data_IF_855003180634
#
_entry.id   IF_855003180634
#
_cell.length_a   1.000
_cell.length_b   1.000
_cell.length_c   1.000
_cell.angle_alpha   90.00
_cell.angle_beta   90.00
_cell.angle_gamma   90.00
#
_symmetry.space_group_name_H-M   'P 1'
#
loop_
_entity.id
_entity.type
_entity.pdbx_description
1 polymer ?
#
# COMPACT_ATOMS: atom_id res chain seq x y z
N UNK A 1 31.93 -0.14 8.55
CA UNK A 1 31.20 0.01 7.18
C UNK A 1 29.61 0.11 7.88
N UNK A 2 28.64 0.71 8.31
CA UNK A 2 27.33 0.41 9.24
C UNK A 2 26.65 0.21 7.81
N UNK A 3 26.30 -1.05 7.19
CA UNK A 3 25.33 -1.60 6.62
C UNK A 3 24.15 -0.99 7.19
N UNK A 4 23.08 -0.07 6.60
CA UNK A 4 22.28 0.24 7.61
C UNK A 4 20.85 -0.94 7.47
N UNK A 5 20.54 -1.13 8.58
CA UNK A 5 19.77 -2.41 9.34
C UNK A 5 18.07 -1.82 8.80
N UNK A 6 17.97 -0.75 8.05
CA UNK A 6 17.61 -0.15 8.14
C UNK A 6 16.38 -0.77 6.91
N UNK A 7 14.69 -1.09 7.18
CA UNK A 7 14.36 -2.20 6.32
C UNK A 7 13.92 -1.30 4.66
N UNK A 8 14.31 -2.20 3.65
CA UNK A 8 14.18 -1.71 2.24
C UNK A 8 12.90 -0.82 1.93
N UNK A 9 11.84 -1.45 2.18
CA UNK A 9 10.77 -0.62 1.80
C UNK A 9 10.76 0.81 2.73
N UNK A 10 11.60 0.76 3.71
CA UNK A 10 11.89 2.52 4.21
C UNK A 10 12.82 3.18 3.99
N UNK A 11 13.91 2.87 2.71
CA UNK A 11 14.90 3.64 2.37
C UNK A 11 14.36 3.80 0.23
N UNK A 12 13.45 2.77 -0.04
CA UNK A 12 13.00 2.91 -1.23
C UNK A 12 12.92 3.65 -1.73
N UNK A 13 12.66 4.29 -3.06
CA UNK A 13 11.91 5.33 -3.82
C UNK A 13 9.93 4.76 -3.47
N UNK A 14 9.33 5.99 -3.17
CA UNK A 14 7.74 5.92 -2.63
C UNK A 14 6.88 5.39 -4.06
N UNK A 15 7.76 5.31 -5.43
CA UNK A 15 7.42 5.02 -6.71
C UNK A 15 7.89 3.10 -6.46
N UNK A 16 8.79 2.73 -6.33
CA UNK A 16 9.49 1.27 -6.11
C UNK A 16 8.21 0.59 -5.56
N UNK A 17 8.02 1.02 -3.85
CA UNK A 17 7.25 0.55 -2.88
C UNK A 17 5.55 0.84 -3.23
N UNK A 18 5.49 1.87 -3.97
CA UNK A 18 4.01 1.49 -4.80
C UNK A 18 3.57 0.63 -5.86
N UNK A 19 4.88 0.28 -6.74
CA UNK A 19 4.98 -0.99 -7.77
C UNK A 19 4.61 -1.90 -7.13
N UNK A 20 5.50 -2.26 -5.80
CA UNK A 20 5.65 -3.92 -5.16
C UNK A 20 4.42 -3.65 -4.74
N UNK A 21 3.71 -2.87 -3.66
CA UNK A 21 2.11 -3.38 -2.86
C UNK A 21 0.95 -2.82 -3.53
N UNK A 22 0.93 -2.36 -4.87
CA UNK A 22 -0.13 -2.77 -5.83
C UNK A 22 -1.34 -3.67 -6.02
N UNK A 23 -0.23 -5.05 -6.33
CA UNK A 23 -0.64 -6.41 -6.56
C UNK A 23 -1.92 -6.66 -5.37
N UNK A 24 -1.09 -6.39 -4.02
CA UNK A 24 -1.76 -6.59 -3.05
C UNK A 24 -3.41 -6.35 -2.77
N UNK A 25 -3.77 -4.86 -3.30
CA UNK A 25 -5.01 -4.40 -3.47
C UNK A 25 -6.30 -5.46 -4.43
N UNK A 26 -5.34 -6.26 -5.50
CA UNK A 26 -6.07 -7.09 -6.29
C UNK A 26 -6.48 -8.36 -5.87
N UNK A 27 -6.54 -8.56 -4.59
CA UNK A 27 -6.93 -9.92 -4.30
C UNK A 27 -8.26 -9.76 -3.47
N UNK A 28 -8.76 -8.26 -3.01
CA UNK A 28 -10.44 -8.32 -2.38
C UNK A 28 -10.84 -7.38 -3.68
N UNK A 29 -12.47 -7.07 -3.73
CA UNK A 29 -12.55 -6.37 -4.65
C UNK A 29 -12.73 -4.80 -3.94
N UNK A 30 -12.34 -4.78 -2.12
CA UNK A 30 -12.13 -3.64 -1.80
C UNK A 30 -11.75 -4.06 -0.47
N UNK A 31 -10.84 -3.35 0.51
CA UNK A 31 -10.63 -3.46 1.50
C UNK A 31 -10.97 -2.28 2.51
N UNK A 32 -11.06 -1.75 3.59
CA UNK A 32 -11.00 -0.98 4.82
C UNK A 32 -9.74 -0.69 4.46
N UNK A 33 -9.29 0.66 4.40
CA UNK A 33 -7.98 1.40 4.02
C UNK A 33 -7.14 0.70 5.18
N UNK A 34 -7.84 0.62 6.61
CA UNK A 34 -6.72 0.39 7.70
C UNK A 34 -6.51 -1.10 7.98
N UNK A 35 -7.46 -1.82 7.39
CA UNK A 35 -6.99 -3.05 7.12
C UNK A 35 -5.59 -3.48 6.13
N UNK A 36 -6.22 -2.67 4.62
CA UNK A 36 -5.40 -3.04 3.47
C UNK A 36 -3.87 -2.65 3.93
N UNK A 37 -3.66 -1.59 4.53
CA UNK A 37 -2.39 -0.62 5.23
C UNK A 37 -1.61 -1.51 6.69
N UNK A 38 -2.42 -2.83 7.28
CA UNK A 38 -2.00 -3.59 7.99
C UNK A 38 -0.83 -4.62 7.42
N UNK A 39 -2.32 -5.16 6.43
CA UNK A 39 -1.77 -6.21 5.78
C UNK A 39 -0.84 -6.03 4.87
N UNK A 40 -0.13 -4.79 4.23
CA UNK A 40 0.77 -4.73 3.44
C UNK A 40 1.91 -4.59 4.58
N UNK A 41 1.62 -3.34 5.69
CA UNK A 41 2.69 -3.80 6.46
C UNK A 41 3.46 -5.11 7.25
N UNK A 42 2.51 -6.02 7.03
CA UNK A 42 2.82 -7.40 7.70
C UNK A 42 3.39 -7.83 6.42
N UNK A 43 2.97 -7.74 5.58
CA UNK A 43 3.64 -8.71 4.48
C UNK A 43 5.18 -8.31 4.08
N UNK A 44 5.28 -6.69 4.16
CA UNK A 44 6.55 -6.33 4.24
C UNK A 44 7.91 -6.52 5.27
N UNK A 45 6.91 -6.82 6.39
CA UNK A 45 7.83 -7.37 7.74
C UNK A 45 8.00 -8.69 7.68
N UNK A 46 7.35 -9.33 7.33
CA UNK A 46 7.32 -11.03 7.39
C UNK A 46 7.45 -11.87 5.93
N UNK A 47 7.00 -11.27 4.76
CA UNK A 47 6.33 -12.19 3.57
C UNK A 47 5.32 -12.57 3.84
N UNK A 48 4.14 -12.31 4.92
CA UNK A 48 3.32 -13.16 4.95
C UNK A 48 1.88 -12.26 4.94
N UNK A 49 1.44 -12.47 4.80
CA UNK A 49 -0.49 -11.37 5.28
C UNK A 49 -0.58 -11.43 6.82
N UNK A 50 -1.27 -10.43 7.38
CA UNK A 50 -1.80 -10.47 8.63
C UNK A 50 -2.98 -11.22 8.16
N UNK A 51 -3.42 -12.12 9.47
CA UNK A 51 -4.94 -13.01 9.31
C UNK A 51 -5.68 -11.89 9.51
N UNK A 52 -6.67 -12.10 8.34
CA UNK A 52 -7.93 -10.95 8.53
C UNK A 52 -8.93 -11.00 9.91
N UNK A 53 -8.17 -9.88 10.55
CA UNK A 53 -9.09 -8.94 12.15
C UNK A 53 -7.49 -9.03 12.98
N UNK A 54 -6.55 -9.55 12.83
CA UNK A 54 -5.31 -9.61 13.46
C UNK A 54 -4.46 -8.28 14.35
N UNK A 55 -4.91 -6.94 12.91
CA UNK A 55 -4.80 -5.59 13.66
C UNK A 55 -5.58 -4.54 13.91
N UNK A 56 -7.05 -5.08 13.99
CA UNK A 56 -8.28 -4.73 14.15
C UNK A 56 -8.31 -3.65 15.82
N UNK A 57 -7.51 -4.37 16.09
CA UNK A 57 -7.76 -3.88 17.83
C UNK A 57 -7.04 -2.58 18.27
N UNK A 58 -6.31 -1.75 17.66
CA UNK A 58 -5.22 -0.76 18.07
C UNK A 58 -4.98 0.41 17.38
N UNK A 59 -4.76 0.62 16.03
CA UNK A 59 -4.11 0.98 15.69
C UNK A 59 -4.81 2.47 14.94
N UNK A 60 -5.32 3.54 15.70
CA UNK A 60 -5.54 5.16 15.97
C UNK A 60 -4.88 5.48 15.29
N UNK A 61 -5.30 5.39 13.16
CA UNK A 61 -4.83 5.41 12.56
C UNK A 61 -4.24 7.25 12.31
N UNK A 62 -5.17 8.15 12.29
CA UNK A 62 -4.51 9.68 12.72
C UNK A 62 -3.80 9.81 13.23
N UNK A 63 -3.16 9.41 14.30
CA UNK A 63 -1.70 9.70 14.66
C UNK A 63 -0.52 9.07 14.47
N UNK A 64 -1.03 7.62 14.28
CA UNK A 64 -0.14 6.18 14.21
C UNK A 64 0.36 6.52 12.99
N UNK A 65 -0.09 7.03 11.95
CA UNK A 65 0.32 7.10 10.16
C UNK A 65 2.14 7.82 10.37
N UNK A 66 1.85 8.74 11.15
CA UNK A 66 2.99 10.13 11.13
C UNK A 66 3.93 9.48 12.37
N UNK A 67 3.34 8.54 13.04
CA UNK A 67 4.26 8.23 14.14
C UNK A 67 5.52 6.79 13.86
N UNK A 68 4.38 6.19 13.18
CA UNK A 68 5.10 4.39 12.73
C UNK A 68 5.58 4.75 11.41
N UNK A 69 6.73 4.31 11.04
CA UNK A 69 7.21 5.15 9.63
C UNK A 69 7.12 3.54 8.50
N UNK A 70 6.72 2.18 8.87
CA UNK A 70 6.01 1.55 8.24
C UNK A 70 4.75 2.23 7.54
N UNK A 71 4.27 2.54 8.45
CA UNK A 71 2.28 2.78 7.84
C UNK A 71 3.10 4.46 7.68
N UNK A 72 3.72 5.12 7.72
CA UNK A 72 4.02 6.49 6.87
C UNK A 72 4.52 6.07 5.31
N UNK A 73 4.92 4.91 5.18
CA UNK A 73 5.70 4.78 4.11
C UNK A 73 4.38 3.84 2.73
N UNK A 74 3.61 2.81 3.68
CA UNK A 74 2.60 2.34 2.87
C UNK A 74 1.38 3.51 2.54
N UNK A 75 1.44 4.92 3.41
CA UNK A 75 0.39 6.16 3.11
C UNK A 75 0.93 6.71 1.47
N UNK A 76 2.11 6.98 1.81
CA UNK A 76 2.88 7.94 0.90
C UNK A 76 2.49 6.94 -0.24
N UNK A 77 3.14 5.81 -0.62
CA UNK A 77 3.26 4.81 -1.30
C UNK A 77 1.31 4.63 -2.07
N UNK A 78 0.41 4.26 -1.55
CA UNK A 78 -0.94 4.46 -1.99
C UNK A 78 -1.20 5.92 -2.03
N UNK A 79 -1.07 6.95 -1.15
CA UNK A 79 -1.38 8.53 -2.23
C UNK A 79 -0.51 8.20 -3.68
N UNK A 80 0.27 7.72 -3.68
CA UNK A 80 1.12 7.88 -5.21
C UNK A 80 0.37 6.75 -6.00
N UNK A 81 -0.25 5.49 -5.93
CA UNK A 81 -1.09 5.43 -6.26
C UNK A 81 -2.52 5.54 -7.07
N UNK A 82 -3.21 6.44 -6.02
CA UNK A 82 -4.88 7.00 -6.32
C UNK A 82 -3.87 8.59 -7.00
N UNK A 83 -3.04 9.26 -6.28
CA UNK A 83 -2.91 10.04 -7.60
C UNK A 83 -2.50 9.58 -9.14
N UNK A 84 -1.68 8.20 -9.19
CA UNK A 84 -1.53 7.23 -10.30
C UNK A 84 -2.77 7.05 -11.48
N UNK A 85 -4.24 6.79 -10.49
CA UNK A 85 -5.25 6.03 -10.98
C UNK A 85 -5.39 5.05 -10.92
N UNK A 86 -4.63 4.11 -9.97
CA UNK A 86 -4.06 2.74 -10.03
C UNK A 86 -5.24 2.21 -8.93
N UNK A 87 -5.32 3.08 -7.71
CA UNK A 87 -5.85 2.86 -6.64
C UNK A 87 -6.89 3.46 -6.36
N UNK A 88 -8.36 3.17 -6.06
CA UNK A 88 -9.53 3.98 -5.22
C UNK A 88 -9.64 4.40 -4.56
N UNK A 89 -9.77 5.30 -4.11
CA UNK A 89 -10.47 5.29 -2.03
C UNK A 89 -11.44 6.08 -2.08
N UNK A 90 -12.56 5.58 -1.19
CA UNK A 90 -13.96 5.82 -1.12
C UNK A 90 -14.26 5.66 0.24
N UNK A 91 -14.61 7.48 0.62
CA UNK A 91 -15.56 7.63 1.92
C UNK A 91 -16.79 6.48 2.58
N UNK A 92 -16.46 5.71 3.57
CA UNK A 92 -17.59 5.13 3.85
C UNK A 92 -19.09 5.39 4.06
N UNK A 93 -19.92 5.38 3.79
CA UNK A 93 -21.25 6.77 4.04
C UNK A 93 -21.37 6.39 5.64
N UNK A 94 -21.26 5.07 6.54
CA UNK A 94 -21.92 4.84 7.59
C UNK A 94 -20.66 5.17 8.49
N UNK A 95 -19.32 5.99 8.47
CA UNK A 95 -18.69 6.76 8.90
C UNK A 95 -17.73 7.87 8.18
N UNK A 96 -17.57 8.86 9.26
CA UNK A 96 -17.12 10.04 9.03
C UNK A 96 -15.77 9.93 8.73
N UNK A 97 -14.73 9.09 9.18
CA UNK A 97 -13.39 8.86 8.91
C UNK A 97 -12.65 7.73 8.78
N UNK A 98 -13.40 6.82 7.66
CA UNK A 98 -13.19 5.28 7.37
C UNK A 98 -13.37 5.58 5.45
N UNK A 99 -12.16 4.83 5.22
CA UNK A 99 -12.47 4.24 3.72
C UNK A 99 -12.47 3.31 3.41
N UNK A 100 -12.35 3.24 2.32
CA UNK A 100 -12.94 1.78 2.09
C UNK A 100 -11.56 1.76 -0.03
N UNK A 101 -10.72 1.35 0.10
CA UNK A 101 -9.77 1.02 -0.78
C UNK A 101 -10.15 -0.03 -1.62
N UNK A 102 -9.36 -0.26 -3.18
CA UNK A 102 -9.60 -1.34 -4.01
C UNK A 102 -8.74 -1.02 -5.31
N UNK A 103 -8.38 -1.59 -6.63
CA UNK A 103 -8.26 -1.28 -7.51
C UNK A 103 -9.08 -0.82 -8.32
N UNK A 104 -8.32 0.75 -9.06
CA UNK A 104 -9.32 1.18 -10.15
C UNK A 104 -9.53 -0.07 -11.34
N UNK A 105 -10.35 0.18 -12.45
CA UNK A 105 -9.90 -0.44 -13.87
C UNK A 105 -8.48 -0.50 -14.38
N UNK A 106 -7.79 0.51 -14.08
CA UNK A 106 -6.36 0.51 -14.42
C UNK A 106 -5.45 0.11 -13.99
N UNK A 107 -5.57 0.19 -12.54
CA UNK A 107 -4.93 -0.54 -11.92
C UNK A 107 -4.62 -2.21 -11.81
N UNK A 108 -6.49 -2.40 -12.13
CA UNK A 108 -6.66 -4.32 -12.10
C UNK A 108 -5.65 -4.29 -13.36
N UNK A 109 -5.77 -3.42 -14.82
CA UNK A 109 -5.01 -4.18 -16.20
C UNK A 109 -3.64 -3.80 -15.58
N UNK A 110 -3.11 -3.15 -15.15
CA UNK A 110 -2.14 -2.38 -14.88
C UNK A 110 -1.02 -3.81 -14.33
N UNK A 111 -1.75 -4.38 -13.03
CA UNK A 111 -1.37 -5.54 -12.24
C UNK A 111 -1.24 -6.87 -13.13
N UNK A 112 -2.39 -7.16 -14.51
CA UNK A 112 -2.99 -7.89 -14.97
C UNK A 112 -1.22 -8.41 -16.06
N UNK A 113 -0.85 -6.98 -16.75
CA UNK A 113 -0.34 -7.07 -17.61
C UNK A 113 1.43 -6.65 -17.16
N UNK A 114 1.95 -6.57 -15.92
CA UNK A 114 2.96 -6.22 -15.48
C UNK A 114 2.85 -4.59 -15.85
N UNK A 115 2.46 -3.90 -16.00
CA UNK A 115 2.43 -2.70 -16.53
C UNK A 115 2.58 -1.68 -15.13
N UNK A 116 2.86 -1.82 -14.05
CA UNK A 116 2.27 -0.91 -12.88
C UNK A 116 3.62 0.11 -13.13
N UNK A 117 5.23 -0.08 -13.11
CA UNK A 117 5.96 0.55 -13.03
C UNK A 117 5.90 1.94 -14.21
N UNK A 118 5.28 1.36 -15.03
CA UNK A 118 5.44 2.31 -16.65
C UNK A 118 4.16 3.35 -15.69
N UNK A 119 3.19 3.63 -15.59
CA UNK A 119 2.31 4.17 -14.86
C UNK A 119 2.64 4.76 -13.90
N UNK A 120 3.90 4.35 -12.87
CA UNK A 120 4.40 5.39 -12.33
C UNK A 120 5.76 6.26 -12.36
N UNK A 121 6.19 5.85 -13.67
CA UNK A 121 7.29 6.43 -14.09
C UNK A 121 8.76 5.83 -14.20
N UNK A 122 8.20 4.87 -13.87
CA UNK A 122 9.36 3.87 -13.37
C UNK A 122 9.25 3.23 -14.62
N UNK A 123 11.36 3.30 -14.73
CA UNK A 123 11.78 2.44 -16.35
C UNK A 123 11.28 0.75 -15.83
N UNK A 124 11.74 -0.03 -16.80
CA UNK A 124 12.14 -0.77 -16.68
C UNK A 124 12.76 -1.88 -15.65
N UNK A 125 12.02 -2.96 -14.71
CA UNK A 125 12.62 -3.08 -13.82
C UNK A 125 14.33 -3.67 -14.51
N UNK A 126 15.44 -3.87 -13.47
CA UNK A 126 16.62 -4.24 -14.38
C UNK A 126 16.56 -5.95 -13.98
N UNK A 127 16.97 -6.76 -15.51
CA UNK A 127 16.71 -7.88 -15.71
C UNK A 127 17.26 -9.04 -14.36
#
# INVERSE_FOLDING_TARGET
MTSSDQPWWLTAPVAELAAVVLPMFGQSSFDSERAAMADVVSWLRTGARAPRGMFAAGVSTRGDVFQNPDLRAVAEAMQLLERSGLLLRVLVPSSHSSFDVGLTRLGWHAVQTGTVRKHLGLGDAPA
#
